data_IF_961802584781
#
_entry.id   IF_961802584781
#
_cell.length_a   1.000
_cell.length_b   1.000
_cell.length_c   1.000
_cell.angle_alpha   90.00
_cell.angle_beta   90.00
_cell.angle_gamma   90.00
#
_symmetry.space_group_name_H-M   'P 1'
#
loop_
_entity.id
_entity.type
_entity.pdbx_description
1 polymer ?
#
# COMPACT_ATOMS: atom_id res chain seq x y z
N UNK A 1 -12.50 -10.17 27.76
CA UNK A 1 -11.64 -10.92 26.86
C UNK A 1 -10.77 -9.43 26.29
N UNK A 2 -9.65 -8.86 26.47
CA UNK A 2 -8.24 -7.68 25.85
C UNK A 2 -7.68 -8.15 24.72
N UNK A 3 -8.07 -9.51 23.73
CA UNK A 3 -7.26 -9.69 22.82
C UNK A 3 -8.38 -9.83 21.63
N UNK A 4 -7.88 -8.62 20.70
CA UNK A 4 -8.17 -8.95 19.18
C UNK A 4 -8.90 -10.25 18.61
N UNK A 5 -9.60 -10.63 17.38
CA UNK A 5 -9.95 -11.82 17.21
C UNK A 5 -8.88 -11.72 15.93
N UNK A 6 -8.26 -12.97 16.04
CA UNK A 6 -7.05 -12.91 14.71
C UNK A 6 -7.52 -13.59 13.47
N UNK A 7 -9.02 -13.73 13.71
CA UNK A 7 -9.81 -14.31 12.37
C UNK A 7 -9.93 -12.85 11.60
N UNK A 8 -8.97 -12.99 10.54
CA UNK A 8 -9.53 -11.62 9.13
C UNK A 8 -11.20 -11.75 9.20
N UNK A 9 -11.61 -10.24 9.16
CA UNK A 9 -12.77 -9.94 8.72
C UNK A 9 -13.19 -10.46 7.73
N UNK A 10 -12.56 -10.40 6.86
CA UNK A 10 -12.86 -11.13 5.32
C UNK A 10 -11.79 -11.93 4.71
N UNK A 11 -12.00 -12.63 4.29
CA UNK A 11 -10.83 -13.62 3.10
C UNK A 11 -11.00 -12.32 1.63
N UNK A 12 -10.26 -11.89 1.58
CA UNK A 12 -9.91 -10.72 0.47
C UNK A 12 -9.58 -11.53 -0.84
N UNK A 13 -8.87 -12.72 -0.81
CA UNK A 13 -8.78 -13.60 -1.63
C UNK A 13 -10.01 -14.16 -2.39
N UNK A 14 -11.13 -15.08 -1.64
CA UNK A 14 -12.36 -15.10 -2.12
C UNK A 14 -13.17 -14.20 -2.68
N UNK A 15 -13.18 -13.19 -1.55
CA UNK A 15 -13.91 -11.80 -2.24
C UNK A 15 -13.60 -11.27 -3.31
N UNK A 16 -12.16 -11.53 -3.90
CA UNK A 16 -11.81 -11.04 -5.29
C UNK A 16 -12.19 -12.51 -6.14
N UNK A 17 -12.37 -13.31 -6.12
CA UNK A 17 -12.70 -14.36 -6.88
C UNK A 17 -14.05 -14.06 -7.16
N UNK A 18 -15.31 -13.68 -6.19
CA UNK A 18 -16.42 -14.16 -6.53
C UNK A 18 -16.87 -12.21 -7.53
N UNK A 19 -16.31 -11.10 -6.84
CA UNK A 19 -16.32 -9.84 -7.90
C UNK A 19 -14.85 -9.64 -7.58
N UNK A 20 -14.15 -9.71 -8.57
CA UNK A 20 -13.02 -9.41 -8.91
C UNK A 20 -12.70 -7.49 -9.64
N UNK A 21 -11.46 -6.78 -8.60
CA UNK A 21 -11.44 -5.74 -9.03
C UNK A 21 -11.16 -4.89 -10.28
N UNK A 22 -11.71 -4.43 -11.16
CA UNK A 22 -11.96 -3.85 -12.20
C UNK A 22 -10.18 -2.99 -12.20
N UNK A 23 -9.44 -3.47 -13.27
CA UNK A 23 -8.56 -2.58 -13.46
C UNK A 23 -8.67 -1.51 -14.30
N UNK A 24 -7.41 -0.67 -14.02
CA UNK A 24 -7.34 0.33 -14.48
C UNK A 24 -7.06 0.53 -16.07
N UNK A 25 -7.90 0.63 -17.01
CA UNK A 25 -7.78 0.84 -18.67
C UNK A 25 -7.06 2.25 -18.78
N UNK A 26 -7.51 3.56 -18.07
CA UNK A 26 -6.93 4.33 -18.64
C UNK A 26 -5.12 4.60 -17.74
N UNK A 27 -4.47 4.48 -19.07
CA UNK A 27 -2.46 5.20 -19.05
C UNK A 27 -2.62 6.17 -18.10
N UNK A 28 -3.55 7.13 -18.43
CA UNK A 28 -2.98 8.61 -18.39
C UNK A 28 -3.10 9.28 -16.89
N UNK A 29 -3.34 8.64 -15.92
CA UNK A 29 -3.20 8.49 -14.09
C UNK A 29 -2.26 7.70 -14.03
N UNK A 30 -1.13 8.21 -13.96
CA UNK A 30 0.51 8.10 -12.70
C UNK A 30 0.08 7.72 -11.04
N UNK A 31 0.40 6.64 -10.58
CA UNK A 31 -0.14 5.43 -9.69
C UNK A 31 1.68 5.38 -9.04
N UNK A 32 1.65 5.58 -7.50
CA UNK A 32 2.35 5.11 -6.77
C UNK A 32 1.66 3.95 -5.74
N UNK A 33 2.34 3.29 -5.45
CA UNK A 33 2.47 2.30 -4.42
C UNK A 33 3.56 2.55 -3.45
N UNK A 34 2.79 2.76 -2.43
CA UNK A 34 3.77 3.09 -0.76
C UNK A 34 3.44 2.26 0.31
N UNK A 35 3.88 1.57 0.52
CA UNK A 35 3.63 0.89 2.09
C UNK A 35 4.84 1.07 3.15
N UNK A 36 4.20 0.26 4.17
CA UNK A 36 5.43 0.62 5.47
C UNK A 36 5.99 -1.05 5.92
N UNK A 37 7.12 -1.28 6.46
CA UNK A 37 7.53 -2.53 6.43
C UNK A 37 7.31 -2.97 8.19
N UNK A 38 6.80 -2.44 8.76
CA UNK A 38 6.74 -2.46 10.00
C UNK A 38 4.96 -2.52 10.26
N UNK A 39 4.26 -2.03 8.91
CA UNK A 39 2.79 -2.94 9.04
C UNK A 39 1.95 -3.84 9.80
N UNK A 40 1.64 -3.90 10.59
CA UNK A 40 0.57 -5.48 11.00
C UNK A 40 -0.24 -5.28 10.49
N UNK A 41 -1.20 -4.99 9.41
CA UNK A 41 -2.77 -4.62 9.15
C UNK A 41 -2.44 -4.96 7.93
N UNK A 42 -1.12 -4.47 6.75
CA UNK A 42 -1.21 -4.48 5.64
C UNK A 42 0.33 -4.88 5.64
N UNK A 43 0.57 -6.37 4.94
CA UNK A 43 2.04 -7.03 4.86
C UNK A 43 2.62 -6.89 3.70
N UNK A 44 3.50 -6.93 3.57
CA UNK A 44 4.78 -7.28 2.87
C UNK A 44 3.54 -7.51 1.03
N UNK A 45 3.50 -8.92 1.28
CA UNK A 45 2.97 -9.93 0.44
C UNK A 45 1.48 -8.62 -0.73
N UNK A 46 0.54 -8.28 0.69
CA UNK A 46 -0.24 -6.89 0.02
C UNK A 46 -0.06 -5.99 -0.57
N UNK A 47 1.36 -5.63 0.02
CA UNK A 47 2.45 -4.44 -1.11
C UNK A 47 2.35 -4.86 -2.20
N UNK A 48 3.17 -5.91 -2.68
CA UNK A 48 3.52 -6.19 -3.50
C UNK A 48 2.36 -7.05 -4.44
N UNK A 49 1.65 -7.61 -3.69
CA UNK A 49 -0.21 -7.43 -4.88
C UNK A 49 -0.65 -6.17 -5.33
N UNK A 50 -0.35 -5.02 -4.75
CA UNK A 50 -1.09 -4.07 -5.43
C UNK A 50 0.08 -3.45 -6.53
N UNK A 51 1.26 -3.06 -6.43
CA UNK A 51 1.85 -2.70 -6.62
C UNK A 51 1.93 -3.92 -8.43
N UNK A 52 2.03 -4.99 -8.23
CA UNK A 52 1.38 -6.11 -9.45
C UNK A 52 0.18 -5.42 -9.97
N UNK A 53 -1.42 -5.28 -9.28
CA UNK A 53 -1.87 -5.14 -9.76
C UNK A 53 -1.71 -3.34 -10.43
N UNK A 54 -1.22 -2.43 -10.29
CA UNK A 54 -1.16 -1.30 -11.01
C UNK A 54 -0.05 -1.18 -11.78
N UNK A 55 0.86 -2.35 -12.24
CA UNK A 55 1.77 -2.67 -13.23
C UNK A 55 3.09 -1.57 -12.72
N UNK A 56 3.18 -1.18 -11.28
CA UNK A 56 4.21 -0.36 -10.67
C UNK A 56 4.96 -1.13 -9.52
N UNK A 57 6.12 -1.03 -9.55
CA UNK A 57 7.27 -1.45 -8.60
C UNK A 57 6.80 -0.18 -7.21
N UNK A 58 5.87 -1.38 -6.42
CA UNK A 58 6.73 -0.10 -4.80
C UNK A 58 7.26 -0.18 -3.78
N UNK A 59 7.03 1.16 -2.95
CA UNK A 59 8.19 1.53 -1.94
C UNK A 59 7.59 0.86 -0.94
N UNK A 60 8.54 0.43 -0.07
CA UNK A 60 8.35 -0.18 0.79
C UNK A 60 9.23 0.33 2.11
N UNK A 61 8.63 1.67 3.11
CA UNK A 61 9.61 2.04 3.92
C UNK A 61 10.09 1.11 5.29
N UNK A 62 11.19 1.24 5.52
CA UNK A 62 11.47 0.98 6.77
C UNK A 62 11.07 1.99 8.30
N UNK A 63 10.79 1.17 9.52
CA UNK A 63 10.68 1.58 10.83
C UNK A 63 9.60 3.13 10.41
N UNK A 64 8.11 2.48 10.01
CA UNK A 64 7.18 3.23 10.13
C UNK A 64 5.98 2.33 10.15
N UNK A 65 5.18 2.34 10.97
CA UNK A 65 4.02 1.92 11.10
C UNK A 65 2.59 2.50 9.71
N UNK A 66 1.77 1.32 10.33
CA UNK A 66 0.46 1.21 9.02
C UNK A 66 0.16 2.65 8.95
N UNK A 67 -0.20 3.57 9.67
CA UNK A 67 -0.49 5.11 9.62
C UNK A 67 0.87 5.94 9.38
N UNK A 68 1.29 5.71 8.54
CA UNK A 68 2.84 6.44 7.62
C UNK A 68 2.54 7.90 8.20
N UNK A 69 1.60 8.72 7.80
CA UNK A 69 1.22 10.10 8.38
C UNK A 69 0.65 10.59 9.34
N UNK A 70 0.73 9.28 10.51
CA UNK A 70 0.18 9.38 12.18
C UNK A 70 1.73 9.01 12.97
N UNK A 71 2.87 8.45 12.56
CA UNK A 71 3.91 8.24 12.73
C UNK A 71 4.71 8.71 13.08
N UNK A 72 5.75 8.70 14.04
CA UNK A 72 7.21 9.54 14.59
C UNK A 72 7.57 9.64 13.81
N UNK A 73 8.00 9.02 12.48
CA UNK A 73 9.04 8.52 10.97
C UNK A 73 8.37 9.22 9.93
N UNK A 74 6.88 9.60 10.27
CA UNK A 74 5.90 10.29 8.99
C UNK A 74 6.82 10.80 8.02
N UNK A 75 8.18 11.79 8.44
CA UNK A 75 8.66 12.68 7.07
C UNK A 75 9.70 11.45 6.16
N UNK A 76 9.61 10.35 6.60
CA UNK A 76 10.26 9.09 5.21
C UNK A 76 9.14 9.17 4.42
N UNK A 77 7.71 8.73 4.71
CA UNK A 77 6.75 8.93 3.63
C UNK A 77 6.17 10.01 3.05
N UNK A 78 6.32 11.14 3.72
CA UNK A 78 6.32 11.89 3.12
C UNK A 78 7.48 12.82 1.96
N UNK A 79 8.42 12.08 2.33
CA UNK A 79 9.88 12.49 1.47
C UNK A 79 9.53 11.50 0.07
N UNK A 80 9.25 10.21 0.34
CA UNK A 80 8.73 9.60 -0.83
C UNK A 80 8.11 9.73 -1.65
N UNK A 81 6.47 10.52 -1.33
CA UNK A 81 5.52 10.98 -2.08
C UNK A 81 5.90 12.50 -2.56
N UNK A 82 6.72 13.57 -2.43
CA UNK A 82 7.31 14.34 -2.53
C UNK A 82 8.80 14.25 -3.39
N UNK A 83 9.39 13.28 -3.57
CA UNK A 83 10.11 12.86 -4.25
C UNK A 83 9.83 12.10 -5.63
N UNK A 84 8.46 11.35 -5.72
CA UNK A 84 7.55 11.12 -6.97
C UNK A 84 7.15 11.64 -7.25
N UNK A 85 6.55 12.51 -6.54
CA UNK A 85 6.04 13.81 -7.63
C UNK A 85 6.70 14.86 -8.18
N UNK A 86 8.08 15.28 -7.42
CA UNK A 86 9.30 16.35 -8.16
C UNK A 86 9.41 15.52 -9.58
N UNK A 87 9.29 14.09 -10.00
CA UNK A 87 9.75 13.41 -10.77
C UNK A 87 9.09 13.19 -11.74
N UNK A 88 8.04 13.75 -11.96
CA UNK A 88 7.11 14.34 -13.30
C UNK A 88 7.95 15.67 -13.55
N UNK A 89 8.22 16.54 -12.83
CA UNK A 89 8.63 18.05 -13.54
C UNK A 89 9.77 18.24 -14.02
N UNK A 90 9.54 17.15 -15.35
CA UNK A 90 10.78 17.38 -16.00
C UNK A 90 10.62 18.25 -17.24
#
# INVERSE_FOLDING_TARGET
MKESSRMPLFDLRKLNASLPMPKLTDRSTEILVLGAKDDFLVDAKGLDETGRFYDVSPICIEGVAHDMMLDCSWKKGAHAILSWLNGFSR
#
